data_IF_518467316635
#
_entry.id   IF_518467316635
#
_cell.length_a   1.000
_cell.length_b   1.000
_cell.length_c   1.000
_cell.angle_alpha   90.00
_cell.angle_beta   90.00
_cell.angle_gamma   90.00
#
_symmetry.space_group_name_H-M   'P 1'
#
loop_
_entity.id
_entity.type
_entity.pdbx_description
1 polymer ?
#
# COMPACT_ATOMS: atom_id res chain seq x y z
N UNK A 1 16.99 -14.48 1.20
CA UNK A 1 16.77 -13.00 1.74
C UNK A 1 15.65 -13.54 3.03
N UNK A 2 15.64 -13.37 3.92
CA UNK A 2 14.58 -13.64 4.98
C UNK A 2 13.58 -12.81 5.85
N UNK A 3 13.72 -11.78 5.42
CA UNK A 3 12.71 -11.01 5.48
C UNK A 3 11.48 -11.01 4.42
N UNK A 4 10.39 -10.95 5.31
CA UNK A 4 9.18 -10.99 4.50
C UNK A 4 8.31 -9.46 4.91
N UNK A 5 7.58 -9.36 4.08
CA UNK A 5 6.63 -7.63 4.86
C UNK A 5 5.60 -8.18 5.02
N UNK A 6 5.02 -9.35 4.68
CA UNK A 6 3.77 -9.53 5.32
C UNK A 6 3.29 -9.69 6.58
N UNK A 7 4.51 -10.13 7.16
CA UNK A 7 5.05 -9.77 8.95
C UNK A 7 4.29 -8.37 9.76
N UNK A 8 4.88 -7.24 8.86
CA UNK A 8 4.90 -5.92 8.61
C UNK A 8 3.76 -5.02 8.29
N UNK A 9 2.89 -5.47 7.04
CA UNK A 9 2.14 -4.69 6.35
C UNK A 9 1.03 -4.01 6.97
N UNK A 10 1.22 -2.69 6.73
CA UNK A 10 -0.06 -2.02 7.48
C UNK A 10 0.48 -1.74 8.46
N UNK A 11 1.60 -1.66 9.16
CA UNK A 11 1.91 -0.71 10.44
C UNK A 11 2.24 0.41 11.15
N UNK A 12 2.36 1.42 11.70
CA UNK A 12 2.58 2.95 11.61
C UNK A 12 3.90 3.09 10.49
N UNK A 13 4.85 2.10 10.34
CA UNK A 13 6.09 2.74 9.26
C UNK A 13 5.34 2.28 7.79
N UNK A 14 4.03 1.85 7.45
CA UNK A 14 4.02 1.33 5.91
C UNK A 14 2.79 2.90 6.63
N UNK A 15 2.16 2.75 7.36
CA UNK A 15 1.54 4.08 7.58
C UNK A 15 1.75 5.37 6.81
N UNK A 16 2.72 5.67 7.44
CA UNK A 16 3.62 7.27 6.84
C UNK A 16 4.24 6.98 5.66
N UNK A 17 4.80 6.10 4.85
CA UNK A 17 5.49 5.60 4.13
C UNK A 17 4.15 5.57 3.01
N UNK A 18 3.25 4.96 3.18
CA UNK A 18 1.73 5.20 2.28
C UNK A 18 0.89 6.46 2.17
N UNK A 19 0.91 7.15 3.25
CA UNK A 19 0.34 8.17 3.03
C UNK A 19 1.34 9.31 2.29
N UNK A 20 2.69 9.46 2.79
CA UNK A 20 3.42 10.08 1.70
C UNK A 20 3.25 9.72 0.76
N UNK A 21 3.03 8.93 -0.11
CA UNK A 21 3.40 7.81 -1.44
C UNK A 21 2.20 8.70 -2.32
N UNK A 22 0.45 8.55 -1.43
CA UNK A 22 -0.45 8.66 -2.19
C UNK A 22 -0.60 10.38 -2.10
N UNK A 23 0.15 11.27 -1.35
CA UNK A 23 -0.18 12.95 -1.43
C UNK A 23 1.21 13.17 -2.09
N UNK A 24 2.12 12.24 -2.27
CA UNK A 24 3.05 12.06 -4.07
C UNK A 24 2.73 12.09 -5.36
N UNK A 25 1.91 11.06 -5.36
CA UNK A 25 0.81 10.75 -6.66
C UNK A 25 0.19 12.17 -6.63
N UNK A 26 -0.73 12.84 -5.92
CA UNK A 26 -1.52 13.35 -6.07
C UNK A 26 -1.04 15.04 -6.41
N UNK A 27 0.10 15.67 -6.36
CA UNK A 27 0.44 16.27 -6.26
C UNK A 27 1.68 16.76 -7.35
N UNK A 28 1.97 15.31 -7.79
CA UNK A 28 3.26 14.95 -9.60
C UNK A 28 1.74 15.17 -10.35
N UNK A 29 0.11 14.74 -10.10
CA UNK A 29 -0.84 14.50 -11.13
C UNK A 29 -1.35 16.23 -11.64
N UNK A 30 -1.28 16.95 -10.81
CA UNK A 30 -1.35 18.59 -10.81
C UNK A 30 -0.68 18.72 -12.41
N UNK A 31 -0.23 18.35 -13.09
CA UNK A 31 0.95 18.33 -14.10
C UNK A 31 0.12 17.53 -15.20
N UNK A 32 0.17 17.96 -16.63
CA UNK A 32 -1.06 16.82 -17.52
C UNK A 32 -0.10 15.99 -17.80
N UNK A 33 1.49 16.20 -18.08
CA UNK A 33 2.26 15.20 -18.47
C UNK A 33 2.21 14.12 -17.76
N UNK A 34 2.32 12.47 -18.37
CA UNK A 34 2.91 11.13 -17.70
C UNK A 34 3.95 11.57 -16.69
N UNK A 35 4.01 10.79 -15.75
CA UNK A 35 4.55 10.09 -14.23
C UNK A 35 5.29 8.98 -14.65
N UNK A 36 6.56 8.52 -14.17
CA UNK A 36 7.43 7.46 -14.14
C UNK A 36 7.53 6.68 -12.36
N UNK A 37 6.25 6.02 -12.01
CA UNK A 37 6.91 5.41 -10.94
C UNK A 37 7.73 4.31 -10.51
N UNK A 38 8.82 3.74 -10.12
CA UNK A 38 9.84 3.05 -9.98
C UNK A 38 9.85 2.24 -8.43
N UNK A 39 9.06 1.38 -8.33
CA UNK A 39 9.46 0.79 -7.07
C UNK A 39 10.31 -0.69 -7.25
N UNK A 40 11.75 -0.09 -6.08
CA UNK A 40 12.45 -0.93 -6.31
C UNK A 40 13.11 -2.09 -5.47
N UNK A 41 11.65 -2.07 -4.71
CA UNK A 41 11.43 -3.02 -3.55
C UNK A 41 9.97 -3.57 -3.09
N UNK A 42 8.73 -4.17 -4.28
CA UNK A 42 7.78 -3.76 -4.66
C UNK A 42 6.84 -4.57 -3.59
N UNK A 43 7.93 -5.85 -3.07
CA UNK A 43 6.64 -6.85 -2.27
C UNK A 43 6.07 -7.04 -3.24
N UNK A 44 4.87 -8.19 -2.54
CA UNK A 44 3.84 -9.07 -2.86
C UNK A 44 2.42 -8.19 -3.79
N UNK A 45 2.59 -6.84 -3.66
CA UNK A 45 1.82 -5.68 -3.63
C UNK A 45 0.56 -5.96 -2.81
N UNK A 46 0.11 -6.99 -2.26
CA UNK A 46 -1.38 -6.87 -1.50
C UNK A 46 -1.19 -8.32 -0.48
N UNK A 47 -1.40 -7.72 0.81
CA UNK A 47 -1.24 -8.69 2.16
C UNK A 47 -2.60 -8.92 2.74
N UNK A 48 -2.72 -10.44 2.99
CA UNK A 48 -4.26 -10.62 3.46
C UNK A 48 -3.68 -10.20 5.30
N UNK A 49 -4.64 -9.76 6.17
CA UNK A 49 -3.94 -8.58 7.29
C UNK A 49 -4.54 -10.11 8.32
N UNK A 50 -5.48 -11.02 7.70
CA UNK A 50 -5.40 -12.15 8.60
C UNK A 50 -4.77 -13.68 8.32
N UNK A 51 -3.63 -13.58 7.46
CA UNK A 51 -2.60 -13.95 6.91
C UNK A 51 -1.88 -14.80 7.92
N UNK A 52 -1.12 -15.84 8.26
CA UNK A 52 -0.36 -16.53 9.04
C UNK A 52 0.79 -15.52 9.51
N UNK A 53 1.66 -14.73 8.27
CA UNK A 53 2.49 -13.65 8.97
C UNK A 53 1.52 -12.69 9.85
N UNK A 54 0.94 -12.14 8.89
CA UNK A 54 0.23 -10.57 10.01
C UNK A 54 -0.57 -11.26 10.95
N UNK A 55 -1.03 -12.37 11.55
CA UNK A 55 -1.34 -12.84 12.82
C UNK A 55 -0.53 -13.28 13.67
N UNK A 56 0.99 -13.35 13.21
CA UNK A 56 1.93 -13.66 14.23
C UNK A 56 2.17 -12.29 14.77
N UNK A 57 2.18 -11.07 13.98
CA UNK A 57 2.85 -9.71 14.53
C UNK A 57 1.47 -9.10 15.28
N UNK A 58 0.57 -9.07 14.43
CA UNK A 58 -0.81 -7.93 14.86
C UNK A 58 -0.31 -6.42 14.49
N UNK A 59 0.79 -5.81 14.15
CA UNK A 59 1.34 -4.63 14.27
C UNK A 59 0.39 -3.74 13.40
N UNK A 60 -0.44 -4.58 12.49
CA UNK A 60 -1.50 -3.85 11.40
C UNK A 60 -2.40 -3.14 12.47
N UNK A 61 -2.67 -3.53 13.37
CA UNK A 61 -3.81 -3.35 14.46
C UNK A 61 -3.61 -1.59 15.21
N UNK A 62 -2.66 -1.80 14.95
CA UNK A 62 -2.16 -0.39 16.27
C UNK A 62 -1.07 0.80 14.96
N UNK A 63 -0.99 0.11 13.37
CA UNK A 63 -1.18 1.05 12.29
C UNK A 63 -2.24 1.26 11.85
N UNK A 64 -2.61 0.89 10.08
CA UNK A 64 -3.77 0.98 9.46
C UNK A 64 -5.27 0.75 10.32
N UNK A 65 -5.08 0.15 11.47
CA UNK A 65 -6.14 -0.10 11.66
C UNK A 65 -6.90 0.62 12.77
N UNK A 66 -6.19 1.80 13.36
CA UNK A 66 -6.32 2.93 13.87
C UNK A 66 -7.20 3.89 13.28
N UNK A 67 -6.64 3.68 12.20
CA UNK A 67 -7.24 4.90 10.98
C UNK A 67 -8.32 4.77 10.57
N UNK A 68 -8.54 3.31 9.89
CA UNK A 68 -9.89 2.65 9.29
C UNK A 68 -11.13 3.53 9.20
N UNK A 69 -11.62 4.43 10.10
CA UNK A 69 -12.87 5.08 10.52
C UNK A 69 -12.43 6.14 10.32
N UNK A 70 -11.31 6.89 10.00
CA UNK A 70 -10.16 8.50 10.39
C UNK A 70 -10.85 9.07 9.05
N UNK A 71 -11.47 10.18 9.18
CA UNK A 71 -12.01 11.38 8.33
C UNK A 71 -11.29 12.47 8.05
N UNK A 72 -9.93 12.42 8.77
CA UNK A 72 -8.72 13.30 8.38
C UNK A 72 -8.49 13.41 6.71
N UNK A 73 -8.53 14.52 6.49
CA UNK A 73 -8.30 15.35 5.27
C UNK A 73 -7.13 14.68 4.62
N UNK A 74 -6.05 14.90 4.93
CA UNK A 74 -4.65 14.16 4.42
C UNK A 74 -4.74 12.61 4.06
N UNK A 75 -5.48 11.82 4.89
CA UNK A 75 -5.71 10.08 4.32
C UNK A 75 -6.57 10.19 3.19
N UNK A 76 -6.67 11.37 3.20
CA UNK A 76 -8.23 10.55 2.03
C UNK A 76 -8.17 9.69 0.71
N UNK A 77 -6.86 9.93 0.21
CA UNK A 77 -6.45 9.28 -1.17
C UNK A 77 -6.09 7.87 -0.51
N UNK A 78 -4.98 8.13 0.69
CA UNK A 78 -4.54 6.51 1.10
C UNK A 78 -5.74 5.74 1.74
N UNK A 79 -6.57 6.43 2.37
CA UNK A 79 -7.94 5.80 2.43
C UNK A 79 -8.77 4.95 1.47
N UNK A 80 -9.02 5.85 0.96
CA UNK A 80 -9.60 5.37 -0.61
C UNK A 80 -8.91 4.16 -1.11
N UNK A 81 -8.13 4.37 -1.43
CA UNK A 81 -7.05 2.91 -1.79
C UNK A 81 -6.88 1.82 -1.23
N UNK A 82 -7.17 2.06 0.60
CA UNK A 82 -6.86 0.88 1.42
C UNK A 82 -8.93 0.66 1.04
N UNK A 83 -9.56 0.94 1.05
CA UNK A 83 -10.75 1.00 0.74
C UNK A 83 -11.19 -0.32 -0.42
N UNK A 84 -10.53 0.43 -1.31
CA UNK A 84 -10.65 -0.51 -3.07
C UNK A 84 -10.71 -2.17 -2.78
N UNK A 85 -9.92 -2.25 -1.79
CA UNK A 85 -9.87 -3.63 -1.45
C UNK A 85 -10.44 -4.07 -0.37
N UNK A 86 -11.33 -3.80 0.46
CA UNK A 86 -12.09 -3.91 1.66
C UNK A 86 -13.56 -3.77 1.72
N UNK A 87 -14.24 -4.65 1.96
CA UNK A 87 -15.53 -4.29 2.06
C UNK A 87 -16.22 -4.28 3.79
N UNK A 88 -17.07 -3.25 3.54
CA UNK A 88 -17.78 -2.85 4.96
C UNK A 88 -16.56 -2.17 6.02
N UNK A 89 -16.86 -2.57 7.80
CA UNK A 89 -16.14 -1.90 8.10
C UNK A 89 -14.89 -3.04 9.32
N UNK A 90 -14.72 -3.38 8.07
CA UNK A 90 -13.47 -4.73 8.93
C UNK A 90 -12.00 -4.56 7.30
N UNK A 91 -10.84 -4.10 7.97
CA UNK A 91 -9.83 -4.18 6.85
C UNK A 91 -9.48 -5.92 7.37
N UNK A 92 -9.03 -6.65 5.85
CA UNK A 92 -8.76 -7.62 5.65
C UNK A 92 -7.50 -7.92 4.97
N UNK A 93 -7.34 -6.72 3.82
CA UNK A 93 -6.30 -6.44 2.76
C UNK A 93 -5.47 -5.22 2.91
N UNK A 94 -4.51 -5.29 3.28
CA UNK A 94 -3.48 -4.45 3.33
C UNK A 94 -2.98 -4.32 1.72
N UNK A 95 -2.98 -2.97 1.20
CA UNK A 95 -2.41 -2.61 -0.39
C UNK A 95 -0.69 -2.19 -0.10
N UNK A 96 0.31 -3.04 -0.79
CA UNK A 96 1.60 -2.45 -0.63
C UNK A 96 1.51 -1.01 -1.60
N UNK A 97 3.17 -0.58 -1.48
CA UNK A 97 3.50 0.38 -2.59
C UNK A 97 2.85 0.44 -4.04
N UNK A 98 3.06 -0.95 -4.59
CA UNK A 98 2.31 -1.11 -6.28
C UNK A 98 1.07 -0.88 -5.92
N UNK A 99 0.59 -1.76 -5.29
CA UNK A 99 -1.07 -1.27 -5.17
C UNK A 99 -1.74 0.07 -5.04
N UNK A 100 -0.96 0.69 -4.08
CA UNK A 100 -0.99 2.13 -4.04
C UNK A 100 -0.90 2.53 -5.35
N UNK A 101 0.34 2.81 -5.57
CA UNK A 101 0.67 3.60 -7.28
C UNK A 101 -0.11 2.96 -7.94
N UNK A 102 -0.66 1.90 -8.25
CA UNK A 102 -1.63 0.99 -9.30
C UNK A 102 -3.21 1.91 -9.08
N UNK A 103 -3.85 1.79 -8.16
CA UNK A 103 -4.90 2.44 -7.79
C UNK A 103 -4.99 4.01 -7.76
N UNK A 104 -4.21 4.98 -7.72
CA UNK A 104 -3.95 6.58 -8.02
C UNK A 104 -3.30 6.85 -9.23
N UNK A 105 -2.81 5.97 -9.98
CA UNK A 105 -1.93 6.06 -11.00
C UNK A 105 -3.33 6.47 -12.15
N UNK A 106 -2.54 7.30 -13.09
CA UNK A 106 -3.62 7.65 -14.59
C UNK A 106 -3.56 6.43 -15.84
N UNK A 107 -4.20 6.26 -16.57
CA UNK A 107 -3.77 5.11 -17.76
C UNK A 107 -2.69 5.56 -18.56
N UNK A 108 -2.12 7.18 -19.05
CA UNK A 108 -0.95 7.42 -19.04
C UNK A 108 0.33 7.30 -18.41
N UNK A 109 0.30 7.18 -17.11
CA UNK A 109 1.57 7.25 -15.87
C UNK A 109 2.04 5.39 -16.31
N UNK A 110 3.28 5.46 -16.00
CA UNK A 110 3.95 3.79 -16.03
C UNK A 110 4.21 3.00 -14.39
N UNK A 111 3.91 1.95 -14.15
CA UNK A 111 4.55 1.66 -13.19
C UNK A 111 5.71 0.63 -13.41
N UNK A 112 7.15 0.77 -12.95
CA UNK A 112 8.29 -0.23 -12.57
C UNK A 112 8.00 -0.65 -11.46
N UNK A 113 7.80 -1.70 -11.38
CA UNK A 113 7.85 -2.68 -10.42
C UNK A 113 9.05 -4.09 -10.17
N UNK A 114 9.94 -3.60 -9.19
CA UNK A 114 10.84 -4.69 -9.13
C UNK A 114 10.95 -5.18 -7.53
N UNK A 115 10.82 -6.74 -7.78
CA UNK A 115 11.02 -7.65 -6.70
C UNK A 115 12.28 -8.68 -6.49
N UNK A 116 13.38 -9.08 -5.98
CA UNK A 116 13.89 -9.89 -5.87
C UNK A 116 13.63 -11.11 -5.31
N UNK A 117 12.95 -11.06 -4.17
CA UNK A 117 12.97 -12.25 -3.41
C UNK A 117 11.93 -13.38 -3.89
N UNK A 118 12.23 -14.39 -4.04
CA UNK A 118 12.24 -15.49 -5.31
C UNK A 118 10.59 -15.85 -4.77
N UNK A 119 10.05 -16.15 -4.09
CA UNK A 119 8.91 -16.33 -3.59
C UNK A 119 7.79 -14.63 -3.51
N UNK A 120 8.37 -13.62 -3.69
CA UNK A 120 7.25 -12.58 -3.84
C UNK A 120 7.25 -12.19 -4.90
N UNK A 121 8.48 -12.69 -5.71
CA UNK A 121 8.41 -12.05 -7.03
C UNK A 121 8.05 -12.84 -8.69
N UNK A 122 6.87 -14.31 -7.75
CA UNK A 122 6.64 -15.28 -8.17
C UNK A 122 5.47 -14.67 -9.46
N UNK A 123 5.42 -14.49 -10.61
CA UNK A 123 3.98 -14.24 -11.73
C UNK A 123 3.01 -15.35 -11.29
#
# INVERSE_FOLDING_TARGET
>A
MNYRHAYHAGNHADVVKHVVLTRCIALLQKKPAPLAYIDTHAGIGLYDLQGEEALKTGEWQDGVGRLWSSTEPLLADYLYAVAELNEGDQIRYYPGSPEFARCLTRSQDRLHLNEMHPADGQL
#
